data_IF_737479860420
#
_entry.id   IF_737479860420
#
_cell.length_a   1.000
_cell.length_b   1.000
_cell.length_c   1.000
_cell.angle_alpha   90.00
_cell.angle_beta   90.00
_cell.angle_gamma   90.00
#
_symmetry.space_group_name_H-M   'P 1'
#
loop_
_entity.id
_entity.type
_entity.pdbx_description
1 polymer ?
#
# COMPACT_ATOMS: atom_id res chain seq x y z
N UNK A 1 50.42 27.85 39.04
CA UNK A 1 48.87 27.78 39.00
C UNK A 1 48.18 26.05 38.45
N UNK A 2 47.84 25.65 39.28
CA UNK A 2 47.26 24.15 39.14
C UNK A 2 46.02 23.87 38.54
N UNK A 3 45.65 22.75 38.44
CA UNK A 3 44.38 21.85 38.09
C UNK A 3 43.16 23.15 37.99
N UNK A 4 42.86 22.84 38.82
CA UNK A 4 41.85 23.84 40.07
C UNK A 4 41.35 24.74 39.09
N UNK A 5 42.26 25.76 38.86
CA UNK A 5 42.48 27.13 38.44
C UNK A 5 41.96 27.06 36.69
N UNK A 6 42.34 26.17 36.02
CA UNK A 6 41.96 26.19 34.62
C UNK A 6 40.69 25.25 34.50
N UNK A 7 40.45 24.61 35.67
CA UNK A 7 39.06 23.65 35.45
C UNK A 7 37.43 24.95 35.97
N UNK A 8 38.24 26.35 37.06
CA UNK A 8 37.32 26.99 37.17
C UNK A 8 37.29 28.31 36.01
N UNK A 9 38.10 28.59 35.43
CA UNK A 9 38.44 29.47 34.55
C UNK A 9 37.39 28.51 33.06
N UNK A 10 38.09 27.47 32.90
CA UNK A 10 36.82 26.57 31.50
C UNK A 10 35.07 26.53 32.38
N UNK A 11 34.97 26.17 33.26
CA UNK A 11 33.61 25.79 33.94
C UNK A 11 33.04 27.01 34.03
N UNK A 12 33.34 28.43 34.76
CA UNK A 12 32.36 29.37 34.50
C UNK A 12 31.85 30.35 33.30
N UNK A 13 32.57 29.90 32.30
CA UNK A 13 32.05 30.49 31.04
C UNK A 13 31.34 29.58 30.15
N UNK A 14 31.22 27.95 30.44
CA UNK A 14 30.54 27.07 30.10
C UNK A 14 29.76 26.88 30.57
N UNK A 15 29.33 27.26 32.26
CA UNK A 15 28.04 27.30 33.05
C UNK A 15 27.03 28.49 32.01
N UNK A 16 27.80 29.31 32.02
CA UNK A 16 26.75 30.52 31.41
C UNK A 16 26.59 30.47 30.19
N UNK A 17 27.14 30.17 29.27
CA UNK A 17 26.65 29.14 27.91
C UNK A 17 25.67 28.44 27.86
N UNK A 18 25.93 27.27 28.78
CA UNK A 18 24.82 26.37 29.03
C UNK A 18 23.81 27.06 29.20
N UNK A 19 23.54 27.92 30.37
CA UNK A 19 22.37 28.54 31.30
C UNK A 19 21.49 29.49 29.69
N UNK A 20 22.23 29.85 29.38
CA UNK A 20 21.57 30.91 28.00
C UNK A 20 21.22 29.90 27.04
N UNK A 21 21.85 28.79 26.43
CA UNK A 21 21.39 27.74 25.85
C UNK A 21 19.77 26.73 26.03
N UNK A 22 19.95 26.41 27.37
CA UNK A 22 19.25 26.04 27.95
C UNK A 22 17.45 26.55 28.36
N UNK A 23 18.44 27.95 28.52
CA UNK A 23 16.81 29.37 28.48
C UNK A 23 15.80 29.00 27.52
N UNK A 24 14.28 29.08 28.13
CA UNK A 24 13.21 28.51 26.92
C UNK A 24 13.00 29.99 26.35
N UNK A 25 12.59 30.41 25.42
CA UNK A 25 12.29 31.31 24.81
C UNK A 25 11.28 31.98 25.38
N UNK A 26 10.95 33.56 24.74
CA UNK A 26 9.80 34.40 25.60
C UNK A 26 8.47 33.97 25.32
N UNK A 27 8.61 33.40 24.26
CA UNK A 27 6.81 32.57 23.93
C UNK A 27 6.69 31.21 24.42
N UNK A 28 7.47 30.40 24.96
CA UNK A 28 7.78 29.22 25.30
C UNK A 28 8.24 27.99 24.51
N UNK A 29 8.95 28.17 23.29
CA UNK A 29 9.30 28.06 22.27
C UNK A 29 10.65 27.06 22.91
N UNK A 30 11.05 25.55 22.54
CA UNK A 30 12.04 24.85 22.80
C UNK A 30 12.99 25.65 22.80
N UNK A 31 14.22 25.50 23.74
CA UNK A 31 15.66 26.27 24.23
C UNK A 31 16.41 26.37 22.89
N UNK A 32 17.56 26.60 22.42
CA UNK A 32 18.49 26.51 21.42
C UNK A 32 19.24 25.23 21.06
N UNK A 33 19.22 24.64 22.55
CA UNK A 33 19.86 23.32 22.62
C UNK A 33 19.00 22.04 22.38
N UNK A 34 17.97 22.32 23.17
CA UNK A 34 16.75 21.07 22.61
C UNK A 34 16.12 21.31 21.27
N UNK A 35 16.44 22.34 20.12
CA UNK A 35 16.23 22.16 19.09
C UNK A 35 17.07 21.89 18.31
N UNK A 36 18.47 21.93 18.58
CA UNK A 36 20.03 21.14 18.04
C UNK A 36 19.92 19.68 18.46
N UNK A 37 19.32 19.22 19.23
CA UNK A 37 19.14 18.20 19.50
C UNK A 37 18.17 17.10 19.09
N UNK A 38 17.08 18.24 19.09
CA UNK A 38 15.82 17.41 18.33
C UNK A 38 16.08 16.85 16.45
N UNK A 39 16.57 18.17 16.01
CA UNK A 39 17.30 18.13 14.70
C UNK A 39 18.41 17.10 14.79
N UNK A 40 18.78 16.43 15.45
CA UNK A 40 19.96 15.19 15.68
C UNK A 40 18.79 14.34 15.68
N UNK A 41 18.06 13.97 16.45
CA UNK A 41 17.06 12.94 16.36
C UNK A 41 16.07 12.39 15.32
N UNK A 42 15.69 13.82 14.40
CA UNK A 42 14.78 13.70 13.73
C UNK A 42 15.11 12.87 12.33
N UNK A 43 17.09 12.84 12.38
CA UNK A 43 17.46 12.17 11.56
C UNK A 43 17.29 10.68 11.54
N UNK A 44 17.54 10.37 13.04
CA UNK A 44 17.55 8.69 13.12
C UNK A 44 15.96 8.63 12.82
N UNK A 45 15.34 9.60 12.79
CA UNK A 45 13.72 8.91 13.12
C UNK A 45 13.33 8.69 11.43
N UNK A 46 14.08 9.80 10.75
CA UNK A 46 13.45 9.63 9.13
C UNK A 46 14.83 8.33 8.55
N UNK A 47 15.65 8.07 9.22
CA UNK A 47 16.58 7.14 8.77
C UNK A 47 15.49 5.43 9.35
N UNK A 48 15.04 5.73 10.36
CA UNK A 48 14.10 4.39 10.15
C UNK A 48 13.23 4.30 10.10
N UNK A 49 12.21 5.21 9.32
CA UNK A 49 11.17 5.41 8.85
C UNK A 49 11.53 4.61 7.01
N UNK A 50 13.08 5.29 6.85
CA UNK A 50 12.80 4.81 5.57
C UNK A 50 13.44 3.18 5.88
N UNK A 51 14.37 2.62 6.71
CA UNK A 51 14.59 1.42 6.71
C UNK A 51 13.03 0.69 6.66
N UNK A 52 12.35 1.40 7.71
CA UNK A 52 10.71 0.36 7.82
C UNK A 52 10.34 0.14 6.54
N UNK A 53 10.15 1.49 5.55
CA UNK A 53 9.43 1.20 4.27
C UNK A 53 10.10 0.64 3.24
N UNK A 54 11.32 0.56 3.17
CA UNK A 54 12.14 -0.33 2.66
C UNK A 54 11.84 -1.83 2.57
N UNK A 55 12.06 -2.31 3.99
CA UNK A 55 11.71 -3.88 4.54
C UNK A 55 10.46 -3.57 4.03
N UNK A 56 9.25 -3.07 4.47
CA UNK A 56 7.57 -3.59 4.02
C UNK A 56 7.72 -3.61 2.75
N UNK A 57 8.20 -2.82 1.91
CA UNK A 57 8.82 -2.69 -0.03
C UNK A 57 9.13 -4.06 -0.41
N UNK A 58 10.30 -4.73 0.17
CA UNK A 58 10.67 -6.06 -0.03
C UNK A 58 10.45 -6.90 0.50
N UNK A 59 9.41 -6.99 2.04
CA UNK A 59 8.55 -8.11 1.94
C UNK A 59 7.04 -7.98 0.98
N UNK A 60 6.31 -7.25 0.78
CA UNK A 60 5.06 -7.19 -0.07
C UNK A 60 5.94 -7.88 -1.69
N UNK A 61 7.18 -7.37 -1.69
CA UNK A 61 7.84 -7.65 -3.35
C UNK A 61 8.05 -9.18 -3.50
N UNK A 62 8.21 -9.96 -1.96
CA UNK A 62 8.44 -11.48 -1.71
C UNK A 62 7.54 -12.12 -1.96
N UNK A 63 6.38 -11.71 -1.19
CA UNK A 63 5.02 -11.90 -1.04
C UNK A 63 4.29 -12.21 -2.39
N UNK A 64 4.65 -11.13 -3.16
CA UNK A 64 3.80 -11.13 -4.83
C UNK A 64 4.80 -12.22 -5.28
N UNK A 65 5.79 -12.09 -5.35
CA UNK A 65 6.90 -13.10 -6.14
C UNK A 65 6.52 -14.50 -5.60
N UNK A 66 6.17 -15.15 -4.85
CA UNK A 66 5.84 -15.92 -4.33
C UNK A 66 4.40 -16.64 -4.62
N UNK A 67 3.29 -15.51 -4.81
CA UNK A 67 2.15 -15.92 -5.31
C UNK A 67 2.58 -16.18 -6.97
N UNK A 68 3.11 -15.06 -7.66
CA UNK A 68 3.41 -15.39 -8.99
C UNK A 68 3.91 -16.64 -9.63
N UNK A 69 4.80 -17.04 -8.85
CA UNK A 69 5.83 -18.43 -8.87
C UNK A 69 4.72 -19.41 -8.82
N UNK A 70 4.04 -19.60 -7.65
CA UNK A 70 3.20 -20.86 -7.26
C UNK A 70 1.88 -21.06 -7.58
N UNK A 71 1.36 -19.80 -7.84
CA UNK A 71 -0.68 -19.67 -8.32
C UNK A 71 -0.28 -20.69 -9.71
N UNK A 72 -1.14 -21.80 -9.74
CA UNK A 72 -1.43 -22.11 -11.24
C UNK A 72 -1.94 -20.50 -11.85
N UNK A 73 -1.45 -20.41 -13.00
CA UNK A 73 -2.19 -19.48 -13.99
C UNK A 73 -3.67 -19.61 -14.45
N UNK A 74 -4.40 -19.16 -14.17
CA UNK A 74 -5.75 -19.05 -14.87
C UNK A 74 -5.63 -19.07 -16.25
N UNK A 75 -6.18 -20.21 -16.65
CA UNK A 75 -6.45 -20.00 -18.24
C UNK A 75 -7.38 -19.85 -18.69
N UNK A 76 -8.89 -19.74 -17.62
CA UNK A 76 -10.28 -19.33 -18.03
C UNK A 76 -10.01 -17.34 -17.72
N UNK A 77 -9.86 -16.67 -18.55
CA UNK A 77 -10.30 -15.59 -19.25
C UNK A 77 -11.56 -15.07 -19.05
N UNK A 78 -12.45 -14.93 -18.20
CA UNK A 78 -13.60 -14.09 -18.38
C UNK A 78 -13.65 -12.83 -19.06
N UNK A 79 -13.98 -13.16 -20.30
CA UNK A 79 -14.31 -11.92 -20.96
C UNK A 79 -15.75 -10.97 -20.97
N UNK A 80 -15.23 -9.53 -20.30
CA UNK A 80 -16.06 -8.61 -20.41
C UNK A 80 -16.97 -8.92 -21.26
N UNK A 81 -17.09 -8.63 -22.73
CA UNK A 81 -18.08 -8.61 -23.70
C UNK A 81 -17.74 -10.17 -24.66
N UNK A 82 -19.11 -11.18 -24.20
CA UNK A 82 -19.03 -12.18 -24.88
C UNK A 82 -18.97 -12.06 -26.22
N UNK A 83 -19.95 -11.08 -26.70
CA UNK A 83 -19.67 -11.12 -28.38
C UNK A 83 -19.01 -10.64 -29.40
N UNK A 84 -17.86 -10.72 -28.22
CA UNK A 84 -16.40 -10.81 -29.06
C UNK A 84 -15.80 -11.93 -29.86
N UNK A 85 -17.04 -13.07 -29.44
CA UNK A 85 -16.52 -14.51 -30.05
C UNK A 85 -17.37 -14.60 -31.34
N UNK A 86 -18.27 -13.57 -31.71
CA UNK A 86 -18.47 -13.50 -33.05
C UNK A 86 -18.43 -11.97 -33.97
N UNK A 87 -17.91 -11.17 -33.39
CA UNK A 87 -17.65 -9.72 -33.64
C UNK A 87 -16.60 -10.06 -35.30
N UNK A 88 -16.95 -9.60 -36.53
CA UNK A 88 -16.28 -9.94 -37.35
C UNK A 88 -16.77 -9.44 -38.75
N UNK A 89 -16.12 -9.39 -39.90
CA UNK A 89 -16.89 -8.64 -41.36
C UNK A 89 -18.21 -9.19 -41.80
N UNK A 90 -19.02 -8.47 -41.75
CA UNK A 90 -20.31 -9.03 -42.51
C UNK A 90 -20.18 -9.30 -43.67
N UNK A 91 -19.20 -8.87 -44.11
CA UNK A 91 -19.27 -9.27 -45.63
C UNK A 91 -18.11 -10.23 -46.05
N UNK A 92 -18.40 -11.27 -46.95
CA UNK A 92 -17.06 -12.33 -47.34
C UNK A 92 -16.89 -13.34 -46.61
N UNK A 93 -18.08 -13.44 -45.64
CA UNK A 93 -17.62 -15.08 -44.48
C UNK A 93 -18.14 -16.39 -45.23
N UNK A 94 -17.06 -17.08 -45.20
CA UNK A 94 -17.29 -18.11 -46.16
C UNK A 94 -18.42 -19.30 -44.94
N UNK A 95 -19.47 -20.00 -45.55
CA UNK A 95 -19.67 -21.22 -44.86
C UNK A 95 -18.95 -22.00 -43.30
N UNK A 96 -18.94 -21.75 -42.36
CA UNK A 96 -18.69 -22.24 -41.31
C UNK A 96 -17.36 -21.54 -40.68
N UNK A 97 -17.11 -20.49 -40.91
CA UNK A 97 -16.03 -19.66 -40.46
C UNK A 97 -16.04 -19.15 -39.24
N UNK A 98 -17.39 -19.14 -38.58
CA UNK A 98 -18.03 -19.37 -36.78
C UNK A 98 -17.59 -20.89 -36.61
N UNK A 99 -17.11 -20.70 -35.57
CA UNK A 99 -17.23 -21.92 -34.68
C UNK A 99 -18.68 -22.30 -33.90
N UNK A 100 -19.08 -23.52 -33.93
CA UNK A 100 -20.39 -23.83 -33.18
C UNK A 100 -19.83 -23.49 -31.59
N UNK A 101 -21.15 -22.59 -31.31
CA UNK A 101 -20.53 -22.04 -29.54
C UNK A 101 -22.24 -22.20 -28.65
N UNK A 102 -22.86 -23.43 -29.36
CA UNK A 102 -23.79 -23.85 -28.31
C UNK A 102 -23.58 -24.55 -26.72
N UNK A 103 -22.14 -24.71 -26.93
CA UNK A 103 -22.19 -24.98 -25.00
C UNK A 103 -21.78 -23.74 -23.97
N UNK A 104 -20.86 -23.11 -25.14
CA UNK A 104 -21.13 -21.68 -24.01
C UNK A 104 -21.72 -21.05 -23.75
N UNK A 105 -23.28 -20.91 -24.88
CA UNK A 105 -24.25 -20.60 -24.06
C UNK A 105 -24.66 -21.13 -23.35
N UNK A 106 -24.67 -22.63 -23.61
CA UNK A 106 -25.55 -23.60 -22.56
C UNK A 106 -24.94 -22.64 -21.02
N UNK A 107 -23.63 -22.85 -21.03
CA UNK A 107 -22.83 -22.81 -19.87
C UNK A 107 -23.77 -21.36 -19.13
N UNK A 108 -23.63 -20.29 -19.93
CA UNK A 108 -23.76 -18.49 -19.26
C UNK A 108 -25.27 -18.65 -19.64
N UNK A 109 -26.10 -19.94 -20.11
CA UNK A 109 -27.72 -19.82 -19.48
C UNK A 109 -27.72 -20.73 -18.34
N UNK A 110 -27.43 -21.67 -17.73
CA UNK A 110 -27.11 -22.32 -16.71
C UNK A 110 -26.51 -21.55 -15.86
N UNK A 111 -25.40 -20.52 -15.92
CA UNK A 111 -24.94 -19.52 -15.02
C UNK A 111 -26.09 -18.45 -14.59
N UNK A 112 -26.52 -17.92 -15.55
CA UNK A 112 -27.81 -16.98 -14.92
C UNK A 112 -29.04 -17.25 -14.25
N UNK A 113 -29.70 -18.60 -14.46
CA UNK A 113 -30.38 -19.10 -13.77
C UNK A 113 -30.05 -19.38 -12.43
N UNK A 114 -28.50 -19.79 -12.13
CA UNK A 114 -28.16 -20.12 -11.09
C UNK A 114 -28.40 -18.82 -10.39
N UNK A 115 -27.99 -17.71 -10.74
CA UNK A 115 -27.76 -16.19 -10.35
C UNK A 115 -29.38 -15.68 -10.05
N UNK A 116 -30.31 -15.67 -10.80
CA UNK A 116 -31.44 -15.38 -10.71
C UNK A 116 -32.29 -15.90 -9.21
N UNK A 117 -32.04 -17.76 -9.11
CA UNK A 117 -32.51 -18.21 -8.20
C UNK A 117 -31.95 -17.62 -6.88
N UNK A 118 -30.24 -17.52 -6.66
CA UNK A 118 -29.47 -17.16 -5.85
C UNK A 118 -30.40 -15.20 -5.42
N UNK A 119 -31.01 -14.93 -6.30
CA UNK A 119 -31.33 -13.42 -5.91
C UNK A 119 -32.75 -13.19 -5.68
N UNK A 120 -33.37 -14.58 -6.11
CA UNK A 120 -34.71 -14.87 -5.79
C UNK A 120 -34.69 -14.95 -4.17
N UNK A 121 -33.78 -15.90 -3.28
CA UNK A 121 -33.61 -16.57 -2.13
C UNK A 121 -33.33 -15.71 -1.34
N UNK A 122 -32.84 -14.88 -2.02
CA UNK A 122 -32.04 -13.38 -1.30
C UNK A 122 -33.24 -12.39 -0.84
N UNK A 123 -34.18 -12.11 -1.98
CA UNK A 123 -35.39 -11.35 -2.13
C UNK A 123 -36.25 -11.84 -1.22
N UNK A 124 -36.63 -13.01 -0.90
CA UNK A 124 -37.28 -13.74 -0.13
C UNK A 124 -37.35 -13.64 1.12
N UNK A 125 -35.85 -14.06 1.65
CA UNK A 125 -35.08 -13.99 2.66
C UNK A 125 -35.43 -12.18 3.64
N UNK A 126 -35.48 -11.39 2.50
CA UNK A 126 -35.12 -10.25 3.21
C UNK A 126 -36.83 -9.54 2.98
N UNK A 127 -37.80 -10.28 2.44
CA UNK A 127 -39.32 -10.10 2.63
C UNK A 127 -39.78 -10.77 3.69
N UNK A 128 -39.10 -11.92 4.74
CA UNK A 128 -39.39 -12.56 5.88
C UNK A 128 -38.94 -11.99 7.10
N UNK A 129 -38.14 -10.84 6.92
CA UNK A 129 -37.98 -9.68 7.77
C UNK A 129 -38.55 -8.78 8.08
#
# INVERSE_FOLDING_TARGET
MGVFFYALFGAAPASAVLYYACQPGADGQPSSLTQAIERFSDFRSEWEKRNILHTQAIEQAAHDKNLFYNVQRNTHVELKFPEAFQTGSPFNVPAGHYGNMDKVVAHYKQQHVEEEERKAKKLAAKQSE
#
